data_IF_120389922534
#
_entry.id   IF_120389922534
#
_cell.length_a   1.000
_cell.length_b   1.000
_cell.length_c   1.000
_cell.angle_alpha   90.00
_cell.angle_beta   90.00
_cell.angle_gamma   90.00
#
_symmetry.space_group_name_H-M   'P 1'
#
loop_
_entity.id
_entity.type
_entity.pdbx_description
1 polymer ?
#
# COMPACT_ATOMS: atom_id res chain seq x y z
N UNK A 1 0.08 2.67 -2.71
CA UNK A 1 1.05 3.62 -2.23
C UNK A 1 0.28 5.02 -3.13
N UNK A 2 0.24 6.15 -2.39
CA UNK A 2 0.25 7.01 -2.57
C UNK A 2 2.01 7.82 -2.31
N UNK A 3 2.68 7.50 -3.49
CA UNK A 3 3.82 8.19 -2.85
C UNK A 3 4.11 9.00 -3.90
N UNK A 4 5.40 9.89 -4.16
CA UNK A 4 5.23 11.47 -4.55
C UNK A 4 4.63 11.13 -6.25
N UNK A 5 4.24 12.73 -6.26
CA UNK A 5 3.24 12.45 -7.71
C UNK A 5 4.40 12.63 -8.62
N UNK A 6 5.57 13.24 -8.58
CA UNK A 6 6.37 13.53 -9.20
C UNK A 6 7.47 12.39 -9.45
N UNK A 7 7.54 11.64 -8.61
CA UNK A 7 8.45 10.52 -8.68
C UNK A 7 7.72 9.19 -9.29
N UNK A 8 5.78 9.16 -9.27
CA UNK A 8 5.25 8.11 -9.84
C UNK A 8 5.31 8.83 -11.43
N UNK A 9 4.96 10.07 -11.77
CA UNK A 9 4.83 10.14 -12.96
C UNK A 9 6.13 9.87 -13.46
N UNK A 10 7.13 9.96 -13.19
CA UNK A 10 8.94 10.14 -13.88
C UNK A 10 8.83 8.51 -14.18
N UNK A 11 8.27 7.76 -12.96
CA UNK A 11 8.56 6.31 -13.23
C UNK A 11 8.02 5.73 -13.91
N UNK A 12 6.38 5.87 -14.30
CA UNK A 12 5.73 5.96 -15.35
C UNK A 12 6.28 6.22 -16.48
N UNK A 13 6.87 7.24 -16.69
CA UNK A 13 7.55 8.05 -17.65
C UNK A 13 8.77 6.74 -18.20
N UNK A 14 9.46 6.45 -16.91
CA UNK A 14 11.37 5.33 -17.17
C UNK A 14 10.72 4.67 -18.03
N UNK A 15 9.57 3.44 -17.96
CA UNK A 15 8.69 2.46 -17.65
C UNK A 15 8.23 2.64 -18.82
N UNK A 16 7.68 3.37 -19.64
CA UNK A 16 7.19 3.59 -21.19
C UNK A 16 5.52 3.22 -20.41
N UNK A 17 5.02 3.26 -19.28
CA UNK A 17 3.52 2.97 -19.00
C UNK A 17 2.81 4.39 -18.44
N UNK A 18 1.34 3.75 -18.53
CA UNK A 18 0.54 5.24 -18.51
C UNK A 18 0.01 5.04 -16.96
N UNK A 19 -0.84 3.90 -16.51
CA UNK A 19 -0.79 3.22 -15.11
C UNK A 19 0.19 3.34 -13.75
N UNK A 20 -0.72 3.45 -13.08
CA UNK A 20 0.75 3.47 -11.96
C UNK A 20 0.52 1.92 -11.05
N UNK A 21 -0.54 1.08 -11.68
CA UNK A 21 -0.52 -0.17 -11.19
C UNK A 21 0.41 -0.80 -11.88
N UNK A 22 0.69 -0.78 -12.89
CA UNK A 22 1.45 -1.11 -14.15
C UNK A 22 2.87 -0.67 -13.56
N UNK A 23 3.25 0.34 -13.44
CA UNK A 23 4.81 0.91 -12.83
C UNK A 23 4.92 0.43 -12.14
N UNK A 24 4.38 0.58 -11.13
CA UNK A 24 4.61 -0.07 -9.19
C UNK A 24 4.88 -1.90 -9.39
N UNK A 25 4.25 -2.22 -10.56
CA UNK A 25 4.32 -3.99 -10.78
C UNK A 25 6.01 -3.63 -11.47
N UNK A 26 5.92 -3.52 -12.25
CA UNK A 26 7.44 -3.43 -13.60
C UNK A 26 8.73 -2.89 -12.38
N UNK A 27 8.46 -1.71 -11.49
CA UNK A 27 9.42 -1.31 -11.00
C UNK A 27 9.97 -2.61 -9.52
N UNK A 28 8.89 -3.40 -8.92
CA UNK A 28 8.98 -4.19 -8.45
C UNK A 28 10.15 -5.27 -8.79
N UNK A 29 9.48 -5.67 -9.82
CA UNK A 29 10.62 -7.07 -10.64
C UNK A 29 11.83 -6.41 -10.99
N UNK A 30 12.16 -5.12 -11.40
CA UNK A 30 13.57 -4.40 -11.43
C UNK A 30 14.05 -4.45 -10.01
N UNK A 31 13.29 -4.26 -8.90
CA UNK A 31 14.05 -4.23 -7.56
C UNK A 31 14.48 -5.57 -7.09
N UNK A 32 13.46 -6.84 -6.98
CA UNK A 32 14.15 -8.12 -7.10
C UNK A 32 14.67 -8.61 -7.89
N UNK A 33 15.13 -7.74 -9.16
CA UNK A 33 15.80 -8.83 -9.82
C UNK A 33 17.79 -8.04 -9.44
N UNK A 34 17.67 -6.62 -9.04
CA UNK A 34 18.76 -6.66 -8.42
C UNK A 34 19.30 -6.42 -6.91
N UNK A 35 17.65 -7.31 -6.36
CA UNK A 35 18.14 -7.66 -5.22
C UNK A 35 19.29 -8.81 -4.48
N UNK A 36 19.78 -9.55 -5.75
CA UNK A 36 20.64 -10.93 -5.28
C UNK A 36 22.04 -9.79 -4.96
N UNK A 37 22.50 -9.30 -4.80
CA UNK A 37 23.46 -8.35 -4.76
C UNK A 37 23.37 -7.79 -3.36
N UNK A 38 24.36 -8.07 -2.89
CA UNK A 38 24.81 -6.58 -1.34
C UNK A 38 25.87 -5.44 -2.32
N UNK A 39 24.88 -4.76 -2.58
CA UNK A 39 26.06 -3.75 -2.90
C UNK A 39 26.85 -3.29 -1.67
N UNK A 40 27.60 -1.98 -2.17
CA UNK A 40 28.37 -1.43 -0.34
C UNK A 40 27.60 -1.70 0.26
N UNK A 41 26.55 -1.51 0.52
CA UNK A 41 25.99 -1.18 2.07
C UNK A 41 25.46 -2.31 2.86
N UNK A 42 25.84 -3.23 2.56
CA UNK A 42 26.21 -5.19 3.87
C UNK A 42 24.24 -5.51 3.68
N UNK A 43 23.81 -4.96 2.79
CA UNK A 43 22.24 -5.44 3.23
C UNK A 43 22.06 -7.00 3.07
N UNK A 44 21.03 -7.48 3.53
CA UNK A 44 20.30 -8.48 2.76
C UNK A 44 19.99 -8.89 1.28
N UNK A 45 20.57 -9.76 0.87
CA UNK A 45 20.14 -10.70 -0.33
C UNK A 45 19.28 -11.27 0.01
N UNK A 46 18.19 -11.33 -1.66
CA UNK A 46 17.21 -12.01 -1.41
C UNK A 46 17.65 -13.52 -1.99
N UNK A 47 17.33 -14.19 -1.89
CA UNK A 47 17.47 -15.78 -2.65
C UNK A 47 17.21 -16.06 -3.80
N UNK A 48 18.01 -16.76 -4.75
CA UNK A 48 17.63 -16.55 -6.69
C UNK A 48 16.38 -17.34 -6.49
N UNK A 49 15.66 -17.89 -5.62
CA UNK A 49 14.40 -18.72 -5.42
C UNK A 49 13.29 -17.82 -5.21
N UNK A 50 13.44 -17.24 -3.99
CA UNK A 50 12.53 -15.79 -3.60
C UNK A 50 12.44 -14.79 -5.05
N UNK A 51 13.70 -14.25 -5.45
CA UNK A 51 13.83 -13.54 -6.68
C UNK A 51 12.76 -14.07 -7.71
N UNK A 52 13.10 -15.44 -8.32
CA UNK A 52 11.93 -16.15 -9.52
C UNK A 52 10.95 -16.15 -8.98
N UNK A 53 10.05 -16.54 -7.76
CA UNK A 53 9.22 -16.14 -7.62
C UNK A 53 8.04 -14.54 -7.68
N UNK A 54 8.80 -13.88 -6.70
CA UNK A 54 8.66 -12.50 -7.60
C UNK A 54 8.11 -12.23 -8.64
N UNK A 55 9.38 -12.46 -9.63
CA UNK A 55 9.06 -12.15 -10.87
C UNK A 55 8.12 -13.41 -11.61
N UNK A 56 8.02 -14.31 -10.81
CA UNK A 56 6.67 -15.14 -11.52
C UNK A 56 5.29 -14.97 -11.08
N UNK A 57 5.53 -14.57 -10.19
CA UNK A 57 3.85 -13.82 -9.88
C UNK A 57 3.75 -12.60 -10.41
N UNK A 58 4.68 -11.70 -11.66
CA UNK A 58 4.57 -10.90 -12.10
C UNK A 58 4.87 -9.52 -11.10
N UNK A 59 4.99 -9.13 -10.14
CA UNK A 59 5.63 -8.19 -9.49
C UNK A 59 4.35 -7.94 -8.48
N UNK A 60 3.47 -8.62 -8.25
CA UNK A 60 2.45 -8.46 -7.92
C UNK A 60 2.30 -9.00 -6.48
N UNK A 61 1.84 -7.78 -5.06
CA UNK A 61 1.90 -7.57 -3.66
C UNK A 61 0.91 -8.73 -3.52
N UNK A 62 1.15 -9.68 -2.45
CA UNK A 62 -0.56 -10.49 -1.85
C UNK A 62 -1.04 -9.16 -0.98
N UNK A 63 -2.06 -9.49 -0.43
CA UNK A 63 -3.53 -8.86 0.07
C UNK A 63 -2.17 -8.16 1.56
N UNK A 64 -1.66 -9.31 1.72
CA UNK A 64 -1.61 -9.26 3.30
C UNK A 64 0.11 -8.52 3.18
N UNK A 65 0.55 -8.55 2.31
CA UNK A 65 2.18 -8.00 1.79
C UNK A 65 1.90 -6.51 1.50
N UNK A 66 0.29 -6.01 1.06
CA UNK A 66 0.23 -4.82 0.57
C UNK A 66 -0.45 -3.92 1.80
N UNK A 67 -1.12 -4.75 2.49
CA UNK A 67 -1.80 -4.42 3.89
C UNK A 67 -0.45 -3.95 5.20
N UNK A 68 0.58 -5.10 4.77
CA UNK A 68 1.91 -4.76 5.79
C UNK A 68 2.44 -3.28 5.78
N UNK A 69 2.49 -3.34 4.31
CA UNK A 69 3.26 -1.66 3.77
C UNK A 69 2.22 -0.48 4.24
N UNK A 70 1.31 -1.06 4.59
CA UNK A 70 0.58 0.24 5.12
C UNK A 70 0.40 0.47 6.42
N UNK A 71 1.61 0.19 7.27
CA UNK A 71 1.11 0.02 8.98
C UNK A 71 0.72 1.01 9.73
N UNK A 72 0.64 1.91 9.24
CA UNK A 72 -0.09 3.28 9.93
C UNK A 72 -1.56 3.17 9.67
N UNK A 73 -1.72 2.03 8.56
CA UNK A 73 -3.62 2.27 8.36
C UNK A 73 -3.80 0.96 9.56
N UNK A 74 -3.30 0.22 9.78
CA UNK A 74 -3.16 -0.86 10.88
C UNK A 74 -3.19 -0.43 11.95
N UNK A 75 -2.48 0.39 12.64
CA UNK A 75 -1.58 1.00 13.69
C UNK A 75 -2.54 2.12 14.16
N UNK A 76 -2.72 3.19 13.18
CA UNK A 76 -3.79 4.88 13.12
C UNK A 76 -5.24 4.54 12.98
N UNK A 77 -5.14 3.75 12.13
CA UNK A 77 -6.28 3.36 11.98
C UNK A 77 -7.33 3.27 11.94
N UNK A 78 -7.37 3.02 13.60
CA UNK A 78 -8.37 2.51 14.44
C UNK A 78 -9.43 1.47 14.52
N UNK A 79 -9.59 1.22 13.43
CA UNK A 79 -10.47 -0.36 12.77
C UNK A 79 -9.89 -0.38 11.52
N UNK A 80 -10.08 -1.89 11.29
CA UNK A 80 -9.80 -2.62 9.82
C UNK A 80 -10.79 -3.50 9.70
N UNK A 81 -11.38 -3.11 8.40
CA UNK A 81 -12.21 -4.53 7.80
C UNK A 81 -13.48 -4.07 6.86
N UNK A 82 -14.08 -5.11 7.29
CA UNK A 82 -15.24 -4.58 5.95
C UNK A 82 -16.06 -3.26 6.46
N UNK A 83 -16.75 -3.22 5.19
CA UNK A 83 -17.43 -1.71 5.78
C UNK A 83 -18.56 -1.59 6.55
N UNK A 84 -19.30 -2.95 6.92
CA UNK A 84 -20.30 -2.84 7.80
C UNK A 84 -19.82 -3.01 9.15
N UNK A 85 -18.55 -3.92 9.59
CA UNK A 85 -17.45 -3.98 10.50
C UNK A 85 -17.33 -2.18 10.82
N UNK A 86 -16.78 -1.87 10.52
CA UNK A 86 -16.14 0.03 10.28
C UNK A 86 -17.51 0.84 10.91
N UNK A 87 -17.97 0.65 10.15
CA UNK A 87 -19.77 1.42 10.76
C UNK A 87 -20.84 0.79 12.01
N UNK A 88 -20.11 -0.25 12.32
CA UNK A 88 -20.45 -1.02 13.78
C UNK A 88 -19.78 -0.53 14.53
N UNK A 89 -18.47 -0.20 14.33
CA UNK A 89 -17.27 0.39 15.49
C UNK A 89 -17.66 1.77 15.47
N UNK A 90 -17.61 2.52 14.65
CA UNK A 90 -17.73 4.06 14.22
C UNK A 90 -19.07 4.21 15.03
N UNK A 91 -20.50 4.05 14.92
CA UNK A 91 -21.97 3.88 15.15
C UNK A 91 -21.44 3.63 16.70
N UNK A 92 -20.68 2.75 17.25
CA UNK A 92 -20.48 2.30 19.06
C UNK A 92 -19.89 3.67 19.39
N UNK A 93 -18.81 4.09 18.77
CA UNK A 93 -18.18 5.38 19.23
C UNK A 93 -18.61 7.11 18.84
N UNK A 94 -19.72 6.86 18.30
CA UNK A 94 -20.31 7.86 17.40
C UNK A 94 -20.00 9.47 18.16
N UNK A 95 -19.72 9.16 19.79
CA UNK A 95 -19.85 10.88 20.64
C UNK A 95 -18.26 11.13 20.29
N UNK A 96 -17.41 10.53 19.70
CA UNK A 96 -16.06 10.52 19.53
C UNK A 96 -15.54 11.39 18.61
N UNK A 97 -16.72 11.43 17.52
CA UNK A 97 -16.15 12.09 15.98
C UNK A 97 -17.31 13.41 16.13
N UNK A 98 -16.77 14.51 15.51
CA UNK A 98 -17.57 15.13 14.80
C UNK A 98 -18.79 15.21 14.71
N UNK A 99 -19.67 16.54 14.77
CA UNK A 99 -21.19 16.31 14.05
C UNK A 99 -21.46 16.10 12.48
N UNK A 100 -20.30 16.72 11.66
CA UNK A 100 -20.35 17.15 10.44
C UNK A 100 -19.82 15.20 9.94
N UNK A 101 -19.40 14.57 10.55
CA UNK A 101 -18.96 13.08 10.15
C UNK A 101 -20.44 12.42 10.35
N UNK A 102 -20.94 12.04 9.03
CA UNK A 102 -22.00 10.91 8.86
C UNK A 102 -21.26 9.74 8.70
N UNK A 103 -20.98 9.22 8.35
CA UNK A 103 -19.98 7.79 8.31
C UNK A 103 -18.60 7.55 8.60
N UNK A 104 -18.49 6.39 9.14
CA UNK A 104 -16.99 5.58 9.31
C UNK A 104 -16.40 5.01 8.37
N UNK A 105 -16.63 4.46 7.59
CA UNK A 105 -15.94 3.88 6.75
C UNK A 105 -15.45 4.19 5.40
N UNK A 106 -13.88 4.33 5.88
CA UNK A 106 -13.11 5.31 4.39
C UNK A 106 -11.93 4.52 3.90
N UNK A 107 -12.07 4.37 2.87
CA UNK A 107 -11.80 3.37 1.74
C UNK A 107 -10.15 3.62 1.37
N UNK A 108 -9.70 2.32 1.59
CA UNK A 108 -7.98 2.40 1.54
C UNK A 108 -7.54 2.48 0.20
N UNK A 109 -6.86 3.94 -0.22
CA UNK A 109 -6.99 3.96 -1.83
C UNK A 109 -6.06 2.93 -2.24
N UNK A 110 -5.94 2.42 -3.56
CA UNK A 110 -5.17 2.17 -4.53
C UNK A 110 -4.16 0.36 -3.34
N UNK A 111 -5.66 -0.35 -2.66
CA UNK A 111 -5.50 -1.59 -2.23
C UNK A 111 -5.94 -2.14 -3.78
N UNK A 112 -5.13 -3.23 -3.89
CA UNK A 112 -5.53 -3.92 -5.41
C UNK A 112 -6.26 -5.25 -4.82
N UNK A 113 -6.68 -5.59 -3.88
CA UNK A 113 -6.92 -6.61 -3.39
C UNK A 113 -7.85 -6.77 -2.19
N UNK A 114 -9.53 -6.63 -2.52
CA UNK A 114 -10.26 -6.60 -2.03
C UNK A 114 -10.86 -5.03 -0.76
N UNK A 115 -12.10 -4.96 -0.64
CA UNK A 115 -12.70 -3.44 -0.31
C UNK A 115 -12.69 -3.82 1.49
N UNK A 116 -11.45 -3.30 2.12
CA UNK A 116 -11.21 -2.92 2.86
C UNK A 116 -11.20 -1.67 3.60
N UNK A 117 -12.17 -1.49 4.55
CA UNK A 117 -12.09 -0.12 5.11
C UNK A 117 -12.01 -0.19 6.65
N UNK A 118 -11.06 1.01 6.61
CA UNK A 118 -10.55 1.55 7.64
C UNK A 118 -11.35 3.01 8.51
N UNK A 119 -11.88 3.22 10.07
CA UNK A 119 -12.08 4.23 10.29
C UNK A 119 -11.48 5.68 10.46
N UNK A 120 -9.87 5.30 10.21
CA UNK A 120 -9.70 7.05 9.94
C UNK A 120 -8.73 7.01 8.97
N UNK A 121 -8.69 7.87 7.96
CA UNK A 121 -8.26 7.99 6.41
C UNK A 121 -6.84 9.13 6.89
N UNK A 122 -5.88 8.51 6.89
CA UNK A 122 -4.76 8.66 7.34
C UNK A 122 -4.27 8.65 6.22
N UNK A 123 -4.29 10.13 5.99
CA UNK A 123 -2.91 10.92 4.48
C UNK A 123 -1.61 10.77 5.49
N UNK A 124 -0.73 10.25 4.71
CA UNK A 124 0.63 10.73 4.71
C UNK A 124 0.51 11.67 3.76
N UNK A 125 1.18 12.61 4.90
CA UNK A 125 1.96 14.38 4.02
C UNK A 125 3.37 13.35 4.23
N UNK A 126 4.09 12.81 3.25
CA UNK A 126 5.03 11.35 3.21
C UNK A 126 6.50 12.55 2.83
N UNK A 127 6.12 13.93 2.85
CA UNK A 127 7.16 14.83 2.37
C UNK A 127 7.07 16.01 2.89
N UNK A 128 7.51 17.22 3.66
CA UNK A 128 7.15 18.67 3.36
C UNK A 128 8.43 19.24 2.11
#
# INVERSE_FOLDING_TARGET
>A
MRGDKRAREALMKLLGVSEWNEAARLYRQLLYSRAGRAGESGKAVLSDEEIRKVIKEGGRLSFGAALMLKIRHITDGVALGSRAFVEEVFMRHRPLFGPKRKSGARKIPGMLLGEVYVLRDLKVRAIE
#
